data_IF_828366580853
#
_entry.id   IF_828366580853
#
_cell.length_a   1.000
_cell.length_b   1.000
_cell.length_c   1.000
_cell.angle_alpha   90.00
_cell.angle_beta   90.00
_cell.angle_gamma   90.00
#
_symmetry.space_group_name_H-M   'P 1'
#
loop_
_entity.id
_entity.type
_entity.pdbx_description
1 polymer ?
#
# COMPACT_ATOMS: atom_id res chain seq x y z
N UNK A 1 30.18 31.31 -20.64
CA UNK A 1 30.21 31.88 -19.34
C UNK A 1 28.87 31.63 -18.62
N UNK A 2 28.45 30.52 -19.25
CA UNK A 2 26.59 30.68 -18.18
C UNK A 2 26.68 29.69 -16.79
N UNK A 3 26.47 30.10 -15.93
CA UNK A 3 26.88 29.98 -14.72
C UNK A 3 25.52 28.63 -14.25
N UNK A 4 25.77 27.86 -14.20
CA UNK A 4 24.97 27.01 -13.39
C UNK A 4 23.94 27.12 -12.49
N UNK A 5 22.56 27.82 -12.49
CA UNK A 5 21.37 27.37 -11.62
C UNK A 5 21.09 26.38 -11.36
N UNK A 6 22.42 25.26 -10.84
CA UNK A 6 21.69 24.37 -9.86
C UNK A 6 21.42 24.24 -8.87
N UNK A 7 20.02 24.58 -8.40
CA UNK A 7 19.54 24.80 -7.13
C UNK A 7 19.37 23.25 -6.55
N UNK A 8 20.37 22.95 -5.53
CA UNK A 8 20.57 21.89 -4.56
C UNK A 8 19.10 21.12 -4.29
N UNK A 9 18.84 20.39 -5.35
CA UNK A 9 17.30 19.52 -4.68
C UNK A 9 17.70 18.84 -2.71
N UNK A 10 17.07 19.52 -2.32
CA UNK A 10 17.32 19.62 -0.71
C UNK A 10 16.93 17.96 -0.90
N UNK A 11 18.12 17.21 -0.60
CA UNK A 11 18.25 15.56 0.34
C UNK A 11 17.25 15.17 1.59
N UNK A 12 17.07 16.37 2.05
CA UNK A 12 16.25 16.08 3.19
C UNK A 12 15.31 15.61 3.30
N UNK A 13 14.61 15.47 2.17
CA UNK A 13 13.17 14.68 1.85
C UNK A 13 13.23 13.44 1.87
N UNK A 14 14.57 13.10 1.00
CA UNK A 14 14.95 11.87 1.69
C UNK A 14 15.57 10.88 2.09
N UNK A 15 15.72 11.82 3.56
CA UNK A 15 16.23 11.06 4.52
C UNK A 15 14.62 10.51 5.33
N UNK A 16 13.65 11.72 5.17
CA UNK A 16 12.48 11.08 5.86
C UNK A 16 11.50 9.55 4.83
N UNK A 17 12.31 9.50 3.55
CA UNK A 17 11.82 8.03 2.60
C UNK A 17 13.06 6.99 2.84
N UNK A 18 14.19 7.21 3.78
CA UNK A 18 14.83 5.84 3.23
C UNK A 18 14.86 5.41 5.05
N UNK A 19 14.52 4.27 4.49
CA UNK A 19 14.73 3.48 5.88
C UNK A 19 16.20 2.67 5.78
N UNK A 20 16.83 2.21 7.35
CA UNK A 20 18.14 1.99 7.40
C UNK A 20 18.63 1.38 6.63
N UNK A 21 18.16 1.14 5.24
CA UNK A 21 18.60 -0.27 3.96
C UNK A 21 18.36 0.41 2.95
N UNK A 22 19.47 0.30 1.50
CA UNK A 22 19.22 0.85 0.47
C UNK A 22 18.05 0.41 -0.22
N UNK A 23 17.45 -0.91 -0.32
CA UNK A 23 16.46 -1.57 -0.39
C UNK A 23 15.04 -1.27 -0.05
N UNK A 24 14.99 -0.62 1.19
CA UNK A 24 13.87 0.47 1.93
C UNK A 24 13.24 1.18 1.18
N UNK A 25 14.70 2.24 1.12
CA UNK A 25 14.45 3.89 0.18
C UNK A 25 13.85 3.40 -1.20
N UNK A 26 14.60 2.60 -2.04
CA UNK A 26 14.45 1.94 -3.24
C UNK A 26 13.07 1.46 -3.04
N UNK A 27 12.59 1.05 -2.20
CA UNK A 27 10.66 0.34 -2.75
C UNK A 27 10.54 1.36 -1.87
N UNK A 28 10.52 2.52 -1.34
CA UNK A 28 9.70 3.47 -1.13
C UNK A 28 9.50 4.38 -2.01
N UNK A 29 10.61 4.35 -2.78
CA UNK A 29 10.56 5.52 -3.98
C UNK A 29 9.54 4.65 -4.78
N UNK A 30 9.76 3.32 -5.37
CA UNK A 30 8.73 2.75 -5.93
C UNK A 30 7.45 3.01 -5.78
N UNK A 31 7.45 2.63 -4.71
CA UNK A 31 5.86 2.98 -4.02
C UNK A 31 4.85 4.59 -4.32
N UNK A 32 5.87 5.12 -4.67
CA UNK A 32 5.25 6.67 -4.87
C UNK A 32 5.52 6.83 -6.09
N UNK A 33 6.54 6.45 -7.10
CA UNK A 33 6.34 6.32 -8.65
C UNK A 33 5.35 5.82 -8.86
N UNK A 34 4.69 4.36 -8.06
CA UNK A 34 3.70 3.57 -9.23
C UNK A 34 3.03 2.49 -8.10
N UNK A 35 2.02 2.21 -8.49
CA UNK A 35 1.07 1.32 -7.74
C UNK A 35 1.31 -0.34 -8.13
N UNK A 36 1.29 -0.98 -7.08
CA UNK A 36 1.64 -2.58 -7.08
C UNK A 36 1.03 -3.26 -8.47
N UNK A 37 -0.07 -2.79 -8.82
CA UNK A 37 -0.35 -3.57 -10.16
C UNK A 37 0.13 -2.92 -11.03
N UNK A 38 0.71 -1.99 -11.45
CA UNK A 38 1.41 -1.13 -12.20
C UNK A 38 2.79 -2.18 -12.13
N UNK A 39 3.80 -2.09 -11.62
CA UNK A 39 4.71 -2.90 -10.86
C UNK A 39 4.57 -4.29 -11.03
N UNK A 40 3.28 -5.05 -11.07
CA UNK A 40 3.15 -6.09 -11.71
C UNK A 40 3.21 -6.53 -13.03
N UNK A 41 3.08 -5.50 -14.03
CA UNK A 41 3.34 -5.74 -15.53
C UNK A 41 4.45 -5.66 -15.56
N UNK A 42 5.27 -5.16 -15.23
CA UNK A 42 6.63 -4.76 -15.22
C UNK A 42 7.80 -6.02 -14.66
N UNK A 43 8.95 -5.67 -15.41
CA UNK A 43 9.87 -6.77 -14.98
C UNK A 43 11.41 -5.46 -15.39
N UNK A 44 12.49 -5.71 -14.68
CA UNK A 44 13.99 -4.97 -14.92
C UNK A 44 14.59 -4.79 -16.71
N UNK A 45 13.88 -5.72 -17.34
CA UNK A 45 14.66 -5.47 -18.69
C UNK A 45 13.38 -6.29 -19.74
N UNK A 46 12.65 -6.58 -19.04
CA UNK A 46 11.46 -6.93 -20.11
C UNK A 46 11.52 -8.48 -19.70
N UNK A 47 10.33 -9.09 -19.99
CA UNK A 47 10.54 -10.89 -19.42
C UNK A 47 9.14 -11.12 -20.23
N UNK A 48 9.24 -12.39 -20.63
CA UNK A 48 8.39 -13.29 -21.28
C UNK A 48 8.61 -14.70 -20.91
N UNK A 49 7.35 -14.55 -20.24
CA UNK A 49 7.09 -16.08 -20.21
C UNK A 49 5.86 -16.99 -20.25
N UNK A 50 5.52 -18.28 -20.24
CA UNK A 50 4.81 -18.62 -20.63
C UNK A 50 3.43 -18.11 -21.31
N UNK A 51 3.51 -17.58 -22.65
CA UNK A 51 2.58 -16.58 -23.30
C UNK A 51 2.60 -15.11 -22.49
N UNK A 52 3.07 -14.71 -21.53
CA UNK A 52 2.83 -13.71 -20.75
C UNK A 52 4.52 -12.52 -21.20
N UNK A 53 3.85 -11.59 -21.56
CA UNK A 53 4.99 -10.74 -21.11
C UNK A 53 4.92 -9.10 -20.85
N UNK A 54 6.34 -8.96 -19.85
CA UNK A 54 6.46 -7.77 -18.73
C UNK A 54 6.94 -7.02 -19.82
N UNK A 55 6.63 -5.04 -19.37
CA UNK A 55 7.46 -4.06 -20.35
C UNK A 55 8.59 -4.14 -19.23
N UNK A 56 9.49 -3.83 -20.26
CA UNK A 56 10.85 -3.53 -19.49
C UNK A 56 10.38 -2.43 -18.81
N UNK A 57 11.26 -2.70 -16.94
CA UNK A 57 11.61 -1.36 -16.86
C UNK A 57 12.72 -0.16 -17.10
N UNK A 58 14.05 -0.54 -17.14
CA UNK A 58 14.70 -0.08 -17.88
C UNK A 58 14.58 1.23 -19.23
N UNK A 59 13.67 0.86 -20.07
CA UNK A 59 13.54 1.57 -20.93
C UNK A 59 12.58 2.85 -20.32
N UNK A 60 12.37 2.82 -19.13
CA UNK A 60 11.48 4.32 -18.59
C UNK A 60 12.67 4.93 -18.44
N UNK A 61 13.54 5.08 -17.82
CA UNK A 61 14.64 5.95 -17.88
C UNK A 61 15.20 6.56 -16.34
N UNK A 62 13.87 5.50 -15.50
CA UNK A 62 13.84 6.02 -14.43
C UNK A 62 14.99 5.66 -13.33
N UNK A 63 15.81 4.58 -13.81
CA UNK A 63 16.83 3.68 -12.73
C UNK A 63 17.89 4.82 -12.60
N UNK A 64 18.33 5.26 -13.63
CA UNK A 64 19.70 6.50 -13.10
C UNK A 64 19.77 7.28 -12.17
N UNK A 65 17.84 7.82 -12.16
CA UNK A 65 17.18 8.91 -11.35
C UNK A 65 17.19 8.34 -9.97
N UNK A 66 16.85 7.02 -9.43
CA UNK A 66 16.63 6.16 -8.91
C UNK A 66 18.17 5.77 -7.53
N UNK A 67 18.80 5.64 -8.64
CA UNK A 67 20.38 5.57 -8.47
C UNK A 67 20.71 6.82 -7.83
N UNK A 68 21.00 7.73 -8.38
CA UNK A 68 21.73 8.82 -8.16
C UNK A 68 20.81 9.60 -6.64
N UNK A 69 19.40 9.44 -6.47
CA UNK A 69 18.87 9.86 -5.02
C UNK A 69 19.38 8.81 -4.18
N UNK A 70 19.41 7.61 -4.24
CA UNK A 70 20.01 6.42 -3.38
C UNK A 70 21.50 7.13 -3.04
N UNK A 71 22.46 6.95 -4.07
CA UNK A 71 23.89 7.88 -3.74
C UNK A 71 23.96 9.10 -2.63
N UNK A 72 22.91 9.67 -2.88
CA UNK A 72 23.08 10.85 -1.72
C UNK A 72 22.63 10.59 -0.38
N UNK A 73 22.33 9.30 0.07
CA UNK A 73 22.28 8.88 1.31
C UNK A 73 23.14 7.52 1.87
N UNK A 74 23.09 6.75 0.46
CA UNK A 74 24.27 5.68 0.80
C UNK A 74 24.90 5.58 -0.24
N UNK A 75 26.19 5.85 0.66
CA UNK A 75 27.88 6.13 -0.55
C UNK A 75 27.95 4.72 -0.86
N UNK A 76 27.27 3.44 -1.00
CA UNK A 76 27.56 2.46 -1.50
C UNK A 76 26.42 2.05 -2.20
N UNK A 77 25.52 2.94 -2.51
CA UNK A 77 24.37 2.64 -3.62
C UNK A 77 25.12 2.71 -5.22
N UNK A 78 25.48 1.92 -5.35
CA UNK A 78 25.74 1.68 -7.15
C UNK A 78 24.50 1.01 -7.83
N UNK A 79 24.79 1.90 -9.50
CA UNK A 79 23.83 0.82 -9.98
C UNK A 79 23.06 -0.07 -10.07
N UNK A 80 24.22 -0.83 -10.08
CA UNK A 80 24.06 -2.32 -9.75
C UNK A 80 22.72 -2.90 -8.77
N UNK A 81 23.84 -2.58 -7.61
CA UNK A 81 22.56 -2.82 -6.27
C UNK A 81 21.51 -2.20 -6.14
N UNK A 82 21.35 -0.99 -6.78
CA UNK A 82 19.80 -0.32 -7.07
C UNK A 82 18.52 -1.04 -8.07
N UNK A 83 19.63 -1.26 -8.82
CA UNK A 83 19.22 -2.18 -10.33
C UNK A 83 18.58 -3.68 -9.61
N UNK A 84 19.40 -4.16 -8.39
CA UNK A 84 18.53 -5.25 -7.74
C UNK A 84 17.86 -5.45 -6.99
N UNK A 85 17.64 -4.07 -6.13
CA UNK A 85 16.67 -3.92 -5.19
C UNK A 85 15.12 -3.38 -6.12
N UNK A 86 15.57 -2.61 -7.37
CA UNK A 86 14.07 -2.56 -8.32
C UNK A 86 13.87 -4.14 -8.88
N UNK A 87 14.28 -4.95 -9.43
CA UNK A 87 13.60 -5.72 -9.86
C UNK A 87 13.39 -6.77 -8.75
N UNK A 88 14.21 -6.87 -7.26
CA UNK A 88 12.76 -7.47 -5.98
C UNK A 88 11.93 -6.65 -6.07
N UNK A 89 11.51 -5.80 -5.96
CA UNK A 89 10.63 -4.94 -5.65
C UNK A 89 9.57 -5.28 -6.83
N UNK A 90 9.69 -5.39 -8.10
CA UNK A 90 9.11 -5.96 -9.33
C UNK A 90 8.44 -7.36 -9.43
N UNK A 91 9.90 -7.57 -8.46
CA UNK A 91 9.31 -9.69 -8.68
C UNK A 91 7.99 -10.03 -7.84
N UNK A 92 7.73 -9.28 -6.45
CA UNK A 92 6.93 -9.43 -5.74
C UNK A 92 5.64 -8.52 -5.55
N UNK A 93 6.28 -7.79 -6.59
CA UNK A 93 4.43 -6.56 -7.00
C UNK A 93 3.42 -7.54 -7.14
N UNK A 94 3.69 -8.26 -7.91
CA UNK A 94 2.27 -9.56 -8.21
C UNK A 94 1.50 -10.33 -7.06
N UNK A 95 2.99 -10.71 -5.89
CA UNK A 95 2.29 -11.48 -4.96
C UNK A 95 1.31 -10.20 -3.82
N UNK A 96 2.10 -9.09 -3.20
CA UNK A 96 1.27 -8.03 -3.07
C UNK A 96 -0.13 -7.37 -3.48
N UNK A 97 -0.27 -7.46 -4.94
CA UNK A 97 -1.39 -7.61 -5.52
C UNK A 97 -2.20 -8.56 -4.56
N UNK A 98 -2.28 -9.67 -4.90
CA UNK A 98 -2.53 -10.55 -4.47
C UNK A 98 -3.01 -10.81 -3.38
N UNK A 99 -1.92 -10.91 -2.46
CA UNK A 99 -2.38 -10.25 -0.79
C UNK A 99 -3.20 -9.51 -0.57
N UNK A 100 -3.26 -8.55 -1.24
CA UNK A 100 -4.11 -6.79 -0.74
C UNK A 100 -5.66 -7.04 -1.10
N UNK A 101 -5.99 -7.66 -2.38
CA UNK A 101 -7.19 -8.52 -2.72
C UNK A 101 -7.66 -9.63 -2.04
N UNK A 102 -7.03 -10.36 -1.49
CA UNK A 102 -7.53 -11.17 0.02
C UNK A 102 -7.97 -10.76 0.93
N UNK A 103 -7.37 -9.67 1.23
CA UNK A 103 -6.94 -8.98 2.99
C UNK A 103 -8.44 -7.99 2.78
N UNK A 104 -8.68 -7.51 1.47
CA UNK A 104 -10.04 -6.34 1.51
C UNK A 104 -11.33 -7.43 1.34
N UNK A 105 -11.27 -8.44 0.66
CA UNK A 105 -11.93 -9.55 0.86
C UNK A 105 -12.64 -9.94 2.08
N UNK A 106 -11.55 -10.64 3.09
CA UNK A 106 -11.49 -10.86 4.32
C UNK A 106 -12.18 -9.56 5.34
N UNK A 107 -11.62 -8.22 4.81
CA UNK A 107 -12.42 -7.43 5.86
C UNK A 107 -13.72 -7.51 5.44
N UNK A 108 -14.49 -7.53 4.19
CA UNK A 108 -15.66 -7.10 3.97
C UNK A 108 -16.26 -8.21 4.40
N UNK A 109 -16.28 -9.72 4.29
CA UNK A 109 -17.24 -10.47 4.85
C UNK A 109 -16.97 -10.64 6.18
N UNK A 110 -15.77 -9.59 7.36
CA UNK A 110 -15.71 -9.85 8.71
C UNK A 110 -16.63 -8.21 9.00
N UNK A 111 -16.72 -7.34 8.15
CA UNK A 111 -17.56 -6.37 8.42
C UNK A 111 -19.06 -6.88 8.16
N UNK A 112 -19.33 -7.31 6.91
CA UNK A 112 -20.79 -7.76 6.63
C UNK A 112 -21.57 -8.83 7.70
N UNK A 113 -20.63 -9.57 8.99
CA UNK A 113 -20.91 -10.50 9.88
C UNK A 113 -21.63 -9.68 10.76
N UNK A 114 -20.92 -8.81 11.20
CA UNK A 114 -20.88 -7.83 12.34
C UNK A 114 -22.76 -6.45 11.81
N UNK A 115 -22.32 -6.39 10.49
CA UNK A 115 -23.79 -5.22 10.72
C UNK A 115 -24.91 -6.27 10.79
N UNK A 116 -24.62 -7.68 10.28
CA UNK A 116 -26.08 -9.01 10.42
C UNK A 116 -26.52 -9.33 11.43
N UNK A 117 -24.87 -9.03 12.45
CA UNK A 117 -25.65 -9.32 14.17
C UNK A 117 -25.94 -8.40 14.82
N UNK A 118 -26.05 -6.55 14.67
CA UNK A 118 -26.45 -5.61 15.38
C UNK A 118 -27.65 -5.48 15.13
N UNK A 119 -28.45 -6.41 14.00
CA UNK A 119 -30.31 -6.26 13.55
C UNK A 119 -31.15 -7.09 14.22
N UNK A 120 -30.19 -8.04 15.09
CA UNK A 120 -31.39 -9.36 16.04
C UNK A 120 -30.87 -9.21 17.06
N UNK A 121 -31.51 -7.80 17.58
CA UNK A 121 -31.71 -7.49 19.26
C UNK A 121 -32.46 -6.42 19.86
N UNK A 122 -33.96 -6.77 19.09
CA UNK A 122 -35.15 -5.56 19.44
C UNK A 122 -35.81 -5.83 18.88
N UNK A 123 -36.62 -7.59 19.06
CA UNK A 123 -38.03 -7.90 18.78
C UNK A 123 -38.11 -8.56 20.63
N UNK A 124 -39.18 -8.40 21.45
CA UNK A 124 -40.00 -9.21 22.48
C UNK A 124 -38.97 -8.69 23.92
N UNK A 125 -39.70 -8.40 24.88
CA UNK A 125 -40.72 -8.27 25.30
C UNK A 125 -41.29 -7.15 26.59
N UNK A 126 -42.13 -6.27 26.55
CA UNK A 126 -43.69 -6.97 27.58
C UNK A 126 -44.59 -5.93 27.07
N UNK A 127 -45.83 -6.76 26.91
CA UNK A 127 -47.17 -5.94 27.91
C UNK A 127 -47.61 -6.33 29.31
N UNK A 128 -48.14 -6.05 29.46
CA UNK A 128 -48.83 -6.13 30.90
C UNK A 128 -48.41 -5.50 31.87
N UNK A 129 -48.67 -4.63 32.79
CA UNK A 129 -49.33 -4.26 34.02
C UNK A 129 -49.43 -3.23 34.35
N UNK A 130 -50.74 -2.48 34.55
CA UNK A 130 -51.09 -1.46 35.53
C UNK A 130 -52.84 -1.72 35.70
N UNK A 131 -53.51 -2.24 35.83
CA UNK A 131 -54.58 -2.51 36.54
C UNK A 131 -55.03 -2.47 37.65
N UNK A 132 -54.71 -1.02 38.34
CA UNK A 132 -54.79 -1.11 39.99
C UNK A 132 -55.37 0.21 40.58
N UNK A 133 -55.91 1.28 39.75
CA UNK A 133 -56.78 2.07 40.77
C UNK A 133 -58.76 2.46 40.65
N UNK A 134 -58.77 1.58 41.57
CA UNK A 134 -60.50 1.40 41.70
C UNK A 134 -60.22 1.01 43.40
N UNK A 135 -59.67 1.13 44.48
CA UNK A 135 -59.54 0.83 45.63
C UNK A 135 -59.49 1.75 46.66
N UNK A 136 -59.53 3.10 46.61
CA UNK A 136 -59.32 4.45 47.30
C UNK A 136 -60.68 5.34 47.40
N UNK A 137 -61.88 4.87 46.57
CA UNK A 137 -63.11 5.54 46.68
C UNK A 137 -64.05 4.94 47.62
N UNK A 138 -63.80 4.44 48.59
CA UNK A 138 -65.26 3.57 49.42
C UNK A 138 -64.72 3.98 51.08
N UNK A 139 -64.34 5.25 51.57
CA UNK A 139 -65.03 5.55 53.36
C UNK A 139 -65.05 6.99 53.04
#
# INVERSE_FOLDING_TARGET
>A
NLTTLSRPFKVSHFRSLGGRRLNHLVFNILRLLMTDELAAQMSLRGATRQGKSKKSFSSLGLLPIIANAAGGIFKDATAVSVGLAVAEHLRHAGTRVKKQSQASQQLEMAAGAVASSSEESMEADDEDDFDLLDQIYSN
#
